data_IF_313594791229
#
_entry.id   IF_313594791229
#
_cell.length_a   1.000
_cell.length_b   1.000
_cell.length_c   1.000
_cell.angle_alpha   90.00
_cell.angle_beta   90.00
_cell.angle_gamma   90.00
#
_symmetry.space_group_name_H-M   'P 1'
#
loop_
_entity.id
_entity.type
_entity.pdbx_description
1 polymer ?
#
# COMPACT_ATOMS: atom_id res chain seq x y z
N UNK A 1 19.19 -8.72 8.54
CA UNK A 1 18.06 -8.51 7.54
C UNK A 1 17.88 -7.51 7.37
N UNK A 2 17.31 -6.71 6.22
CA UNK A 2 16.60 -5.05 6.34
C UNK A 2 15.20 -5.19 5.96
N UNK A 3 14.49 -3.96 6.61
CA UNK A 3 13.06 -4.04 6.05
C UNK A 3 13.29 -2.76 5.26
N UNK A 4 12.41 -2.51 4.11
CA UNK A 4 12.07 -1.97 3.42
C UNK A 4 11.25 -0.66 4.57
N UNK A 5 11.43 -0.07 5.03
CA UNK A 5 10.76 0.74 5.89
C UNK A 5 10.12 2.13 5.24
N UNK A 6 10.04 2.08 4.14
CA UNK A 6 9.41 3.33 3.16
C UNK A 6 8.84 2.74 2.17
N UNK A 7 7.29 3.21 1.87
CA UNK A 7 6.19 2.72 1.26
C UNK A 7 6.95 2.66 -0.70
N UNK A 8 8.22 3.83 -0.63
CA UNK A 8 8.53 3.62 -1.62
C UNK A 8 9.65 2.50 -2.19
N UNK A 9 10.28 2.36 -1.34
CA UNK A 9 11.68 1.08 -1.52
C UNK A 9 11.07 -0.26 -1.99
N UNK A 10 9.96 -0.62 -2.17
CA UNK A 10 9.77 -1.89 -3.02
C UNK A 10 10.11 -1.74 -4.39
N UNK A 11 9.87 -0.60 -4.92
CA UNK A 11 10.27 -0.22 -6.49
C UNK A 11 12.04 -0.59 -6.66
N UNK A 12 12.68 -0.41 -5.61
CA UNK A 12 13.79 -0.73 -5.47
C UNK A 12 14.25 -1.66 -5.24
N UNK A 13 13.59 -3.07 -5.00
CA UNK A 13 13.68 -3.94 -4.06
C UNK A 13 15.22 -4.78 -5.00
N UNK A 14 14.72 -5.10 -6.07
CA UNK A 14 16.02 -5.52 -6.91
C UNK A 14 17.54 -5.02 -6.97
N UNK A 15 17.65 -3.55 -6.81
CA UNK A 15 18.16 -3.05 -6.76
C UNK A 15 19.18 -3.31 -5.80
N UNK A 16 18.47 -3.04 -4.73
CA UNK A 16 18.72 -3.19 -3.52
C UNK A 16 19.26 -4.24 -3.19
N UNK A 17 18.62 -5.50 -3.48
CA UNK A 17 18.90 -6.82 -3.20
C UNK A 17 20.32 -7.30 -3.63
N UNK A 18 21.16 -6.33 -4.69
CA UNK A 18 22.54 -6.77 -5.40
C UNK A 18 23.77 -6.21 -4.82
N UNK A 19 23.66 -5.18 -3.70
CA UNK A 19 24.12 -4.63 -2.96
C UNK A 19 24.00 -5.17 -1.90
N UNK A 20 23.43 -6.59 -1.27
CA UNK A 20 23.03 -6.73 -0.11
C UNK A 20 23.91 -7.98 -0.04
N UNK A 21 24.60 -7.76 1.41
CA UNK A 21 25.92 -9.20 1.39
C UNK A 21 24.69 -10.44 1.18
N UNK A 22 25.79 -11.49 0.99
CA UNK A 22 25.06 -12.90 1.53
C UNK A 22 24.44 -13.40 2.46
N UNK A 23 23.19 -13.21 2.41
CA UNK A 23 22.31 -13.93 3.79
C UNK A 23 21.98 -13.08 4.46
N UNK A 24 21.46 -11.83 4.15
CA UNK A 24 20.69 -10.52 4.36
C UNK A 24 19.33 -10.29 3.47
N UNK A 25 18.34 -11.41 4.39
CA UNK A 25 16.86 -10.93 3.27
C UNK A 25 16.77 -9.78 3.54
N UNK A 26 16.09 -9.16 2.56
CA UNK A 26 15.64 -8.31 2.32
C UNK A 26 13.77 -8.08 2.20
N UNK A 27 13.05 -7.44 3.07
CA UNK A 27 11.89 -7.60 3.44
C UNK A 27 10.97 -6.25 3.56
N UNK A 28 9.45 -6.30 2.27
CA UNK A 28 9.28 -5.41 2.14
C UNK A 28 7.66 -5.48 3.76
N UNK A 29 7.90 -4.27 3.34
CA UNK A 29 6.60 -4.06 4.90
C UNK A 29 4.88 -4.40 4.47
N UNK A 30 4.65 -4.47 2.62
CA UNK A 30 3.34 -4.77 2.22
C UNK A 30 2.71 -5.70 3.04
N UNK A 31 3.48 -7.03 2.43
CA UNK A 31 2.95 -8.03 3.15
C UNK A 31 2.68 -8.18 4.12
N UNK A 32 3.56 -7.54 5.57
CA UNK A 32 3.35 -8.09 6.52
C UNK A 32 2.39 -6.89 7.52
N UNK A 33 2.03 -5.91 6.82
CA UNK A 33 0.93 -5.30 6.79
C UNK A 33 -0.40 -6.06 6.34
N UNK A 34 -0.82 -6.41 5.13
CA UNK A 34 -1.56 -7.18 4.69
C UNK A 34 -2.41 -8.54 6.05
N UNK A 35 -0.97 -9.08 6.36
CA UNK A 35 -1.05 -10.18 7.07
C UNK A 35 -1.51 -9.98 8.45
N UNK A 36 -1.22 -9.06 8.75
CA UNK A 36 -1.26 -8.56 10.33
C UNK A 36 -3.03 -7.61 10.25
N UNK A 37 -3.31 -7.28 9.07
CA UNK A 37 -4.44 -6.51 9.31
C UNK A 37 -5.67 -7.44 9.17
N UNK A 38 -5.72 -9.09 8.29
CA UNK A 38 -6.51 -10.01 8.08
C UNK A 38 -6.48 -10.78 9.53
N UNK A 39 -5.37 -10.98 9.98
CA UNK A 39 -5.30 -11.30 11.58
C UNK A 39 -6.00 -10.48 12.06
N UNK A 40 -5.69 -9.22 12.32
CA UNK A 40 -6.43 -7.82 13.40
C UNK A 40 -8.22 -8.35 13.08
N UNK A 41 -8.47 -8.27 11.73
CA UNK A 41 -10.32 -8.28 11.49
C UNK A 41 -10.48 -9.66 12.34
N UNK A 42 -9.81 -11.06 11.92
CA UNK A 42 -10.03 -11.87 12.51
C UNK A 42 -10.68 -11.89 14.20
N UNK A 43 -9.64 -11.64 14.93
CA UNK A 43 -9.65 -11.35 15.95
C UNK A 43 -10.66 -10.42 16.55
N UNK A 44 -10.82 -9.58 15.70
CA UNK A 44 -12.09 -8.04 16.15
C UNK A 44 -13.52 -8.18 15.00
N UNK A 45 -13.93 -9.20 15.40
CA UNK A 45 -15.25 -9.58 14.24
C UNK A 45 -16.28 -8.19 14.61
N UNK A 46 -16.44 -7.27 15.76
CA UNK A 46 -17.12 -6.21 15.94
C UNK A 46 -16.76 -5.02 14.93
N UNK A 47 -15.58 -5.51 14.47
CA UNK A 47 -14.99 -3.90 13.50
C UNK A 47 -15.41 -4.87 12.00
N UNK A 48 -14.73 -6.28 11.82
CA UNK A 48 -15.05 -7.04 10.61
C UNK A 48 -16.10 -6.88 10.00
N UNK A 49 -17.23 -6.96 10.93
CA UNK A 49 -18.78 -6.92 10.36
C UNK A 49 -19.39 -5.66 9.63
N UNK A 50 -18.44 -4.25 9.85
CA UNK A 50 -18.58 -2.62 9.39
C UNK A 50 -17.84 -2.84 7.92
N UNK A 51 -16.83 -4.07 7.46
CA UNK A 51 -16.29 -4.21 6.44
C UNK A 51 -17.04 -4.74 5.11
N UNK A 52 -17.05 -3.53 4.02
CA UNK A 52 -18.25 -3.97 3.07
C UNK A 52 -17.30 -5.19 2.21
N UNK A 53 -18.18 -6.37 1.79
CA UNK A 53 -18.04 -7.32 1.49
C UNK A 53 -17.53 -7.46 0.20
N UNK A 54 -18.41 -6.49 -0.57
CA UNK A 54 -18.48 -6.43 -2.38
C UNK A 54 -17.15 -5.90 -3.68
N UNK A 55 -15.98 -6.54 -2.78
CA UNK A 55 -14.39 -5.77 -3.30
C UNK A 55 -14.33 -4.73 -3.95
N UNK A 56 -14.80 -3.73 -3.94
CA UNK A 56 -15.07 -2.52 -4.31
C UNK A 56 -14.08 -1.88 -3.90
N UNK A 57 -13.11 -1.31 -4.77
CA UNK A 57 -12.13 -0.52 -4.89
C UNK A 57 -11.84 0.95 -5.68
N UNK A 58 -11.58 1.98 -4.82
CA UNK A 58 -11.73 3.70 -5.38
C UNK A 58 -10.33 4.11 -4.53
N UNK A 59 -9.70 4.95 -5.30
CA UNK A 59 -8.46 5.50 -4.97
C UNK A 59 -8.59 7.36 -5.45
N UNK A 60 -8.60 7.92 -4.24
CA UNK A 60 -8.56 9.21 -4.05
C UNK A 60 -7.03 9.71 -4.12
N UNK A 61 -7.12 11.38 -4.17
CA UNK A 61 -5.77 12.36 -3.84
C UNK A 61 -6.24 13.24 -3.60
N UNK A 62 -5.49 14.22 -3.18
CA UNK A 62 -5.64 15.34 -2.75
C UNK A 62 -5.27 16.56 -3.83
N UNK A 63 -4.42 15.53 -4.91
CA UNK A 63 -3.59 16.46 -5.87
C UNK A 63 -3.53 16.10 -6.81
N UNK A 64 -3.28 16.73 -8.26
CA UNK A 64 -3.83 16.32 -9.41
C UNK A 64 -3.84 14.86 -9.67
N UNK A 65 -4.80 14.27 -10.04
CA UNK A 65 -5.28 12.77 -10.61
C UNK A 65 -4.58 12.25 -11.87
N UNK A 66 -4.26 12.86 -12.83
CA UNK A 66 -3.38 12.48 -13.52
C UNK A 66 -2.09 12.03 -13.20
N UNK A 67 -1.39 12.90 -12.27
CA UNK A 67 0.06 12.17 -11.49
C UNK A 67 -0.04 11.40 -10.87
N UNK A 68 -1.24 11.64 -9.99
CA UNK A 68 -1.06 10.20 -9.19
C UNK A 68 -1.52 9.26 -9.84
N UNK A 69 -2.09 8.42 -11.07
CA UNK A 69 -2.43 8.05 -11.78
C UNK A 69 -1.14 7.33 -12.69
N UNK A 70 -0.57 7.79 -13.01
CA UNK A 70 0.68 7.88 -13.95
C UNK A 70 2.05 7.37 -12.83
N UNK A 71 2.23 7.94 -11.73
CA UNK A 71 2.98 7.19 -10.51
C UNK A 71 2.39 5.55 -9.84
N UNK A 72 1.42 6.25 -9.49
CA UNK A 72 0.57 4.64 -8.79
C UNK A 72 0.45 3.29 -9.35
N UNK A 73 0.45 3.13 -10.61
CA UNK A 73 0.17 2.12 -11.44
C UNK A 73 1.54 1.45 -11.45
N UNK A 74 2.79 2.18 -11.23
CA UNK A 74 3.87 1.15 -10.57
C UNK A 74 3.71 0.53 -9.84
N UNK A 75 3.43 1.22 -8.65
CA UNK A 75 3.44 0.36 -7.52
C UNK A 75 2.16 -0.61 -6.95
N UNK A 76 1.02 -0.52 -8.11
CA UNK A 76 -0.48 -1.06 -8.24
C UNK A 76 -0.39 -2.27 -8.92
N UNK A 77 1.07 -1.99 -9.65
CA UNK A 77 0.45 -3.04 -10.96
C UNK A 77 -0.28 -3.24 -12.08
N UNK A 78 -1.17 -2.44 -12.08
CA UNK A 78 -2.29 -1.72 -13.33
C UNK A 78 -2.90 -0.43 -13.05
N UNK A 79 -3.47 -0.06 -14.11
CA UNK A 79 -3.62 1.25 -14.79
C UNK A 79 -4.69 1.45 -13.20
N UNK A 80 -4.53 2.66 -13.22
CA UNK A 80 -5.60 3.23 -11.46
C UNK A 80 -6.36 4.67 -12.51
N UNK A 81 -7.36 4.36 -12.00
CA UNK A 81 -8.57 5.87 -12.12
C UNK A 81 -8.94 6.42 -10.48
N UNK A 82 -7.79 7.30 -10.08
CA UNK A 82 -8.31 8.43 -8.73
C UNK A 82 -9.33 8.91 -8.90
N UNK A 83 -9.93 9.87 -8.21
CA UNK A 83 -10.88 10.95 -8.24
C UNK A 83 -10.23 11.88 -6.85
N UNK A 84 -10.06 13.12 -7.43
CA UNK A 84 -9.40 14.32 -6.46
C UNK A 84 -10.88 14.30 -5.18
N UNK A 85 -10.30 14.34 -4.03
CA UNK A 85 -10.73 15.14 -2.95
C UNK A 85 -10.01 15.98 -2.20
N UNK A 86 -10.82 17.15 -1.78
CA UNK A 86 -10.53 18.37 -0.91
C UNK A 86 -10.89 17.50 0.65
N UNK A 87 -9.88 17.87 1.55
CA UNK A 87 -9.98 17.39 2.99
C UNK A 87 -10.50 18.74 3.48
N UNK A 88 -11.77 18.69 3.30
CA UNK A 88 -12.42 19.88 4.37
C UNK A 88 -12.70 19.38 5.96
N UNK A 89 -11.77 19.92 6.44
CA UNK A 89 -11.82 19.41 8.16
C UNK A 89 -12.84 20.81 8.50
N UNK A 90 -14.25 20.10 8.73
CA UNK A 90 -15.22 20.76 9.64
C UNK A 90 -14.72 21.19 10.85
N UNK A 91 -14.17 22.59 11.15
CA UNK A 91 -14.28 22.80 12.20
C UNK A 91 -15.59 22.95 13.12
#
# INVERSE_FOLDING_TARGET
>A
MVLLGCTHYPLLSKKIEEYLPIGVKLIAQGEIVAESLADYLARHPEIERYCSKNNKREFFTTDATIDFDNHARYFYGAEIQSKHIDLEIDR
#
